data_IF_604823771483
#
_entry.id   IF_604823771483
#
_cell.length_a   1.000
_cell.length_b   1.000
_cell.length_c   1.000
_cell.angle_alpha   90.00
_cell.angle_beta   90.00
_cell.angle_gamma   90.00
#
_symmetry.space_group_name_H-M   'P 1'
#
loop_
_entity.id
_entity.type
_entity.pdbx_description
1 polymer ?
#
# COMPACT_ATOMS: atom_id res chain seq x y z
N UNK A 1 -15.79 -2.52 9.46
CA UNK A 1 -15.32 -0.97 8.96
C UNK A 1 -16.36 -0.69 7.95
N UNK A 2 -17.38 0.64 8.10
CA UNK A 2 -18.44 0.39 7.24
C UNK A 2 -17.94 2.07 6.68
N UNK A 3 -18.60 2.56 5.38
CA UNK A 3 -18.22 3.59 4.53
C UNK A 3 -19.90 4.07 5.23
N UNK A 4 -19.99 5.25 6.02
CA UNK A 4 -21.12 5.91 6.21
C UNK A 4 -21.78 6.86 5.47
N UNK A 5 -20.56 7.82 5.32
CA UNK A 5 -20.87 8.78 4.19
C UNK A 5 -19.90 8.85 3.18
N UNK A 6 -19.33 10.19 2.44
CA UNK A 6 -18.61 10.40 1.37
C UNK A 6 -17.24 10.51 1.95
N UNK A 7 -16.19 10.06 1.22
CA UNK A 7 -14.99 9.61 1.81
C UNK A 7 -14.21 11.15 1.63
N UNK A 8 -13.44 11.32 3.06
CA UNK A 8 -12.46 12.95 2.56
C UNK A 8 -11.29 12.89 3.99
N UNK A 9 -10.78 13.38 3.72
CA UNK A 9 -9.37 13.70 5.00
C UNK A 9 -9.36 15.10 5.24
N UNK A 10 -9.64 14.84 6.84
CA UNK A 10 -10.10 15.76 7.96
C UNK A 10 -8.68 17.27 7.62
N UNK A 11 -9.13 18.13 7.99
CA UNK A 11 -7.49 19.15 8.47
C UNK A 11 -6.82 19.07 9.59
N UNK A 12 -7.48 18.28 10.69
CA UNK A 12 -7.03 18.37 11.51
C UNK A 12 -6.53 16.61 11.89
N UNK A 13 -6.80 15.70 10.78
CA UNK A 13 -6.32 14.55 11.10
C UNK A 13 -5.37 13.94 12.21
N UNK A 14 -5.13 13.10 13.18
CA UNK A 14 -4.26 12.79 14.24
C UNK A 14 -2.93 12.50 13.68
N UNK A 15 -3.04 11.93 12.86
CA UNK A 15 -1.23 11.55 12.01
C UNK A 15 -0.34 13.28 11.32
N UNK A 16 -0.83 14.06 11.29
CA UNK A 16 -0.56 15.40 11.23
C UNK A 16 0.43 15.76 12.44
N UNK A 17 -0.53 16.04 13.49
CA UNK A 17 -0.10 16.42 14.58
C UNK A 17 1.19 15.73 15.18
N UNK A 18 1.20 13.99 14.80
CA UNK A 18 2.22 13.08 15.21
C UNK A 18 3.53 13.17 14.49
N UNK A 19 3.11 13.77 12.68
CA UNK A 19 4.70 14.19 12.24
C UNK A 19 5.16 15.19 12.44
N UNK A 20 4.18 16.44 12.79
CA UNK A 20 4.69 17.44 13.46
C UNK A 20 6.11 17.68 14.40
N UNK A 21 5.29 16.44 15.49
CA UNK A 21 6.22 16.01 16.54
C UNK A 21 7.25 15.17 15.99
N UNK A 22 6.62 14.21 15.72
CA UNK A 22 8.17 13.63 14.88
C UNK A 22 9.15 14.75 14.67
N UNK A 23 8.73 15.35 13.75
CA UNK A 23 9.78 16.22 12.79
C UNK A 23 10.37 17.62 13.88
N UNK A 24 9.84 17.63 14.62
CA UNK A 24 10.37 18.78 15.86
C UNK A 24 11.59 18.03 16.94
N UNK A 25 11.11 16.60 16.91
CA UNK A 25 12.36 16.06 17.46
C UNK A 25 13.67 15.65 16.74
N UNK A 26 13.29 15.39 15.44
CA UNK A 26 14.70 14.90 14.20
C UNK A 26 15.79 15.59 13.96
N UNK A 27 16.91 15.52 14.48
CA UNK A 27 17.72 16.10 14.07
C UNK A 27 18.26 16.48 12.69
N UNK A 28 18.94 17.45 13.15
CA UNK A 28 19.36 18.27 11.44
C UNK A 28 20.39 17.19 10.58
N UNK A 29 19.86 17.48 9.11
CA UNK A 29 20.24 15.94 8.21
C UNK A 29 19.65 14.62 8.00
N UNK A 30 18.28 14.36 8.94
CA UNK A 30 17.79 13.12 9.27
C UNK A 30 16.54 13.82 8.58
N UNK A 31 16.29 12.80 6.85
CA UNK A 31 14.60 12.71 6.98
C UNK A 31 13.61 12.11 7.88
N UNK A 32 12.90 13.03 8.02
CA UNK A 32 11.75 12.36 8.88
C UNK A 32 10.32 11.53 7.70
N UNK A 33 10.04 10.78 8.01
CA UNK A 33 9.53 9.50 7.43
C UNK A 33 7.86 9.45 7.83
N UNK A 34 6.42 9.66 7.58
CA UNK A 34 5.66 9.37 7.68
C UNK A 34 5.03 7.73 6.74
N UNK A 35 4.28 7.01 7.37
CA UNK A 35 3.84 5.89 6.59
C UNK A 35 2.46 5.60 7.38
N UNK A 36 1.12 6.03 6.06
CA UNK A 36 -0.32 5.76 6.02
C UNK A 36 -0.82 4.64 5.55
N UNK A 37 -1.73 3.60 5.82
CA UNK A 37 -2.32 3.14 4.84
C UNK A 37 -2.58 3.69 3.66
N UNK A 38 -2.47 2.19 2.53
CA UNK A 38 -2.62 2.86 1.51
C UNK A 38 -4.54 3.08 1.06
N UNK A 39 -4.49 3.69 -0.26
CA UNK A 39 -6.19 3.89 -0.80
C UNK A 39 -6.68 2.29 -0.44
N UNK A 40 -5.90 1.16 -1.63
CA UNK A 40 -6.41 0.34 -1.69
C UNK A 40 -6.40 -0.41 -1.02
N UNK A 41 -6.13 -0.62 0.16
CA UNK A 41 -5.81 -0.95 1.75
C UNK A 41 -7.44 -0.66 2.41
N UNK A 42 -8.37 0.58 2.15
CA UNK A 42 -9.59 0.87 2.75
C UNK A 42 -10.42 0.42 2.17
N UNK A 43 -10.15 0.61 0.22
CA UNK A 43 -11.59 -0.60 -0.62
C UNK A 43 -11.35 -2.09 -0.14
N UNK A 44 -10.56 -3.04 0.27
CA UNK A 44 -10.21 -4.07 0.29
C UNK A 44 -10.77 -4.40 1.25
N UNK A 45 -10.55 -3.67 2.66
CA UNK A 45 -11.18 -3.83 3.96
C UNK A 45 -12.47 -3.89 3.59
N UNK A 46 -13.23 -2.29 3.70
CA UNK A 46 -14.77 -2.31 3.53
C UNK A 46 -15.72 -2.65 2.72
N UNK A 47 -15.06 -3.18 1.61
CA UNK A 47 -15.76 -3.76 0.32
C UNK A 47 -15.23 -5.16 -0.43
N UNK A 48 -13.94 -5.30 -1.00
CA UNK A 48 -14.03 -6.40 -1.01
C UNK A 48 -13.70 -7.77 -0.23
N UNK A 49 -13.61 -7.16 1.04
CA UNK A 49 -13.24 -8.65 1.54
C UNK A 49 -14.49 -8.96 2.34
N UNK A 50 -15.51 -7.45 2.66
CA UNK A 50 -16.66 -7.78 3.36
C UNK A 50 -17.73 -8.09 2.49
N UNK A 51 -18.16 -9.95 2.75
CA UNK A 51 -19.16 -10.70 1.95
C UNK A 51 -20.55 -9.87 1.78
N UNK A 52 -20.93 -8.78 2.92
CA UNK A 52 -21.95 -8.41 3.20
C UNK A 52 -21.62 -6.79 3.21
N UNK A 53 -21.18 -6.36 1.94
CA UNK A 53 -21.10 -5.17 1.76
C UNK A 53 -21.79 -4.26 1.13
N UNK A 54 -22.93 -3.53 1.47
CA UNK A 54 -23.85 -2.72 1.02
C UNK A 54 -23.39 -0.97 1.08
N UNK A 55 -23.33 -0.78 -0.47
CA UNK A 55 -22.86 0.24 -0.78
C UNK A 55 -23.53 1.45 -0.43
N UNK A 56 -23.52 2.76 0.32
CA UNK A 56 -24.18 3.76 0.69
C UNK A 56 -24.85 4.15 -0.83
N UNK A 57 -25.75 5.05 -1.28
CA UNK A 57 -26.50 5.64 -2.32
C UNK A 57 -25.46 6.84 -2.98
N UNK A 58 -24.81 6.88 -2.45
CA UNK A 58 -23.81 8.00 -3.06
C UNK A 58 -21.96 6.82 -3.69
N UNK A 59 -22.44 5.76 -3.46
CA UNK A 59 -21.34 4.99 -3.81
C UNK A 59 -21.75 3.09 -4.75
N UNK A 60 -23.49 3.48 -5.12
CA UNK A 60 -23.55 2.67 -5.98
C UNK A 60 -22.77 2.23 -7.04
N UNK A 61 -22.23 3.33 -7.59
CA UNK A 61 -21.15 3.52 -8.97
C UNK A 61 -20.05 3.49 -7.83
N UNK A 62 -18.98 2.49 -7.96
CA UNK A 62 -18.02 1.69 -7.42
C UNK A 62 -17.04 3.23 -7.85
N UNK A 63 -16.82 3.64 -9.00
CA UNK A 63 -16.06 4.41 -9.58
C UNK A 63 -15.96 5.79 -9.00
N UNK A 64 -17.43 6.47 -8.59
CA UNK A 64 -17.54 7.30 -7.53
C UNK A 64 -17.18 7.29 -5.95
N UNK A 65 -16.79 6.15 -5.68
CA UNK A 65 -15.79 5.62 -4.40
C UNK A 65 -14.40 6.03 -4.43
N UNK A 66 -14.07 5.30 -5.79
CA UNK A 66 -12.72 5.12 -5.88
C UNK A 66 -11.96 6.41 -6.32
N UNK A 67 -12.75 7.34 -7.32
CA UNK A 67 -12.84 8.41 -7.12
C UNK A 67 -12.75 9.72 -6.02
N UNK A 68 -13.33 9.77 -4.69
CA UNK A 68 -13.36 10.49 -3.42
C UNK A 68 -12.07 9.88 -2.77
N UNK A 69 -12.34 8.28 -3.12
CA UNK A 69 -10.92 7.59 -1.79
C UNK A 69 -9.76 8.51 -2.99
N UNK A 70 -9.30 8.32 -4.05
CA UNK A 70 -8.34 9.28 -5.06
C UNK A 70 -8.21 10.44 -4.30
N UNK A 71 -8.99 11.77 -4.30
CA UNK A 71 -9.49 12.84 -4.10
C UNK A 71 -9.13 12.81 -2.15
N UNK A 72 -9.17 12.30 -1.51
CA UNK A 72 -8.82 12.29 -0.09
C UNK A 72 -7.68 12.32 0.16
N UNK A 73 -6.87 11.02 -0.62
CA UNK A 73 -5.64 10.72 -0.51
C UNK A 73 -4.63 11.93 -0.81
N UNK A 74 -5.08 12.80 -1.81
CA UNK A 74 -4.63 13.68 -2.75
C UNK A 74 -4.65 14.77 -1.71
N UNK A 75 -5.63 15.05 -1.03
CA UNK A 75 -5.74 16.16 0.29
C UNK A 75 -4.78 15.46 1.52
N UNK A 76 -4.60 14.19 1.74
CA UNK A 76 -3.95 13.92 2.52
C UNK A 76 -2.24 14.34 2.38
N UNK A 77 -1.77 13.98 1.18
CA UNK A 77 -0.77 13.98 0.38
C UNK A 77 -0.11 16.08 0.77
N UNK A 78 -0.85 16.59 0.43
CA UNK A 78 -0.97 17.52 0.39
C UNK A 78 -0.84 18.33 2.01
N UNK A 79 -1.73 17.77 2.38
CA UNK A 79 -1.57 18.17 3.96
C UNK A 79 -0.57 17.85 4.92
N UNK A 80 -0.07 16.84 4.26
CA UNK A 80 1.57 16.49 4.95
C UNK A 80 2.98 17.14 4.77
N UNK A 81 2.65 16.96 3.23
CA UNK A 81 3.35 18.37 2.72
C UNK A 81 3.08 19.46 3.13
N UNK A 82 2.58 20.09 3.45
CA UNK A 82 2.19 21.55 4.13
C UNK A 82 2.85 21.11 5.20
N UNK A 83 2.67 20.12 6.04
CA UNK A 83 3.08 19.54 7.61
C UNK A 83 4.55 19.68 7.64
N UNK A 84 5.22 19.68 6.41
CA UNK A 84 6.87 19.34 6.38
C UNK A 84 7.45 18.26 6.48
N UNK A 85 6.32 17.56 5.52
CA UNK A 85 6.74 15.83 5.44
C UNK A 85 7.30 15.98 3.75
N UNK A 86 8.37 15.18 3.39
CA UNK A 86 9.17 15.04 2.26
C UNK A 86 9.12 13.67 2.02
N UNK A 87 8.81 12.63 2.77
CA UNK A 87 8.93 11.38 3.08
C UNK A 87 7.62 10.98 3.25
N UNK A 88 6.80 10.26 2.10
CA UNK A 88 5.56 9.25 2.65
C UNK A 88 5.73 8.04 2.39
N UNK A 89 5.50 6.87 2.89
CA UNK A 89 5.20 5.73 2.14
C UNK A 89 3.66 4.91 2.94
N UNK A 90 3.39 4.44 1.90
CA UNK A 90 1.89 4.10 1.44
C UNK A 90 2.34 2.42 1.96
N UNK A 91 1.50 1.79 2.94
CA UNK A 91 1.76 0.73 3.43
C UNK A 91 0.18 -0.30 2.83
N UNK A 92 0.67 -1.12 2.44
CA UNK A 92 -0.32 -1.79 1.63
C UNK A 92 -0.19 -3.53 1.83
N UNK A 93 -1.10 -4.34 2.26
CA UNK A 93 -1.36 -5.76 2.58
C UNK A 93 -2.64 -6.30 0.87
N UNK A 94 -2.80 -5.61 0.57
CA UNK A 94 -4.29 -5.82 -0.40
C UNK A 94 -2.84 -6.83 -1.43
N UNK A 95 -2.07 -6.37 -2.34
CA UNK A 95 -0.92 -6.69 -3.20
C UNK A 95 -0.73 -7.44 -2.44
N UNK A 96 -0.21 -8.00 -1.11
CA UNK A 96 -0.08 -9.07 -0.83
C UNK A 96 -0.81 -10.94 -0.58
N UNK A 97 -2.22 -10.23 -0.57
CA UNK A 97 -3.45 -11.04 -0.81
C UNK A 97 -3.39 -11.62 -2.17
N UNK A 98 -3.35 -10.89 -3.14
CA UNK A 98 -3.30 -10.48 -4.67
C UNK A 98 -1.88 -11.71 -5.20
N UNK A 99 -0.99 -11.36 -4.32
CA UNK A 99 0.30 -13.07 -4.87
C UNK A 99 -0.32 -14.14 -3.96
N UNK A 100 -1.32 -14.47 -3.36
CA UNK A 100 -1.51 -15.70 -2.75
C UNK A 100 -2.74 -16.89 -3.20
N UNK A 101 -2.08 -17.92 -4.30
CA UNK A 101 -2.98 -18.27 -4.79
C UNK A 101 -4.16 -18.86 -4.36
N UNK A 102 -4.21 -19.41 -3.01
CA UNK A 102 -5.62 -19.48 -2.30
C UNK A 102 -6.51 -18.70 -2.45
N UNK A 103 -5.86 -17.31 -1.62
CA UNK A 103 -7.04 -15.94 -1.38
C UNK A 103 -7.26 -15.68 -2.87
N UNK A 104 -6.88 -15.85 -4.22
CA UNK A 104 -7.25 -15.24 -5.54
C UNK A 104 -8.37 -16.85 -5.74
N UNK A 105 -8.26 -17.77 -5.20
CA UNK A 105 -8.90 -19.14 -5.79
C UNK A 105 -10.45 -18.61 -4.88
N UNK A 106 -10.00 -17.75 -3.49
CA UNK A 106 -11.15 -17.90 -2.77
C UNK A 106 -11.94 -16.22 -3.38
N UNK A 107 -11.36 -15.43 -3.86
CA UNK A 107 -12.30 -14.37 -4.84
C UNK A 107 -12.50 -14.73 -5.74
N UNK A 108 -12.29 -15.71 -6.42
CA UNK A 108 -12.71 -16.01 -7.74
C UNK A 108 -14.10 -16.38 -7.71
N UNK A 109 -13.91 -17.35 -6.66
CA UNK A 109 -15.05 -18.54 -6.11
C UNK A 109 -16.31 -17.35 -5.35
N UNK A 110 -15.91 -16.06 -5.27
CA UNK A 110 -16.83 -15.18 -5.29
C UNK A 110 -17.15 -14.11 -6.30
N UNK A 111 -16.89 -14.33 -7.51
CA UNK A 111 -17.29 -13.83 -8.73
C UNK A 111 -16.20 -12.47 -8.90
N UNK A 112 -15.34 -12.17 -7.98
CA UNK A 112 -14.10 -11.13 -7.80
C UNK A 112 -12.61 -11.65 -8.67
N UNK A 113 -12.93 -10.71 -9.80
CA UNK A 113 -11.53 -10.80 -10.58
C UNK A 113 -10.46 -9.82 -10.14
N UNK A 114 -9.41 -10.30 -9.23
CA UNK A 114 -8.53 -9.77 -8.47
C UNK A 114 -7.75 -8.41 -8.91
N UNK A 115 -7.15 -8.97 -10.60
CA UNK A 115 -6.79 -8.28 -12.03
C UNK A 115 -7.15 -7.36 -12.23
N UNK A 116 -8.01 -7.25 -11.96
CA UNK A 116 -9.29 -6.23 -12.41
C UNK A 116 -9.39 -5.26 -11.42
N UNK A 117 -9.74 -5.81 -10.10
CA UNK A 117 -9.14 -4.70 -9.07
C UNK A 117 -7.96 -4.43 -8.96
N UNK A 118 -6.79 -5.12 -8.84
CA UNK A 118 -5.22 -4.29 -9.02
C UNK A 118 -5.34 -3.19 -10.12
N UNK A 119 -5.56 -3.52 -11.30
CA UNK A 119 -5.77 -2.44 -12.73
C UNK A 119 -6.87 -0.82 -11.48
N UNK A 120 -7.62 -1.20 -11.02
CA UNK A 120 -8.33 0.02 -10.46
C UNK A 120 -7.70 0.31 -9.45
N UNK A 121 -6.80 -0.63 -8.65
CA UNK A 121 -5.86 0.11 -7.21
C UNK A 121 -4.88 0.94 -8.10
N UNK A 122 -4.20 0.89 -9.11
CA UNK A 122 -3.15 1.30 -9.44
C UNK A 122 -3.19 2.30 -10.39
N UNK A 123 -4.59 2.79 -10.57
CA UNK A 123 -5.40 3.95 -11.50
C UNK A 123 -5.71 4.78 -10.60
N UNK A 124 -5.82 4.70 -9.06
CA UNK A 124 -6.53 5.25 -8.07
C UNK A 124 -5.28 5.68 -7.18
N UNK A 125 -4.31 4.79 -7.18
CA UNK A 125 -2.61 5.32 -6.92
C UNK A 125 -1.82 6.30 -7.45
N UNK A 126 -2.35 6.03 -8.98
CA UNK A 126 -1.27 6.99 -9.86
C UNK A 126 -2.57 8.35 -9.58
N UNK A 127 -3.65 8.38 -9.81
CA UNK A 127 -4.34 9.83 -8.93
C UNK A 127 -3.95 10.30 -8.39
N UNK A 128 -3.49 9.64 -6.86
CA UNK A 128 -3.00 10.46 -5.82
C UNK A 128 -1.79 10.73 -5.99
N UNK A 129 -0.94 9.94 -6.56
CA UNK A 129 -0.16 10.66 -6.95
C UNK A 129 0.57 11.85 -7.86
N UNK A 130 -0.72 12.44 -8.47
CA UNK A 130 -0.84 13.59 -9.27
C UNK A 130 -0.82 14.96 -8.38
N UNK A 131 -1.18 14.52 -6.86
CA UNK A 131 -0.77 15.45 -6.04
C UNK A 131 0.59 15.86 -5.31
N UNK A 132 1.61 14.92 -5.39
CA UNK A 132 2.95 14.53 -4.95
C UNK A 132 3.55 16.02 -5.41
N UNK A 133 4.66 16.79 -4.87
CA UNK A 133 4.91 17.45 -5.45
C UNK A 133 6.43 16.89 -5.47
N UNK A 134 7.14 17.80 -6.41
CA UNK A 134 8.52 17.38 -6.95
C UNK A 134 9.52 17.10 -5.79
N UNK A 135 9.43 17.75 -4.71
CA UNK A 135 10.52 17.54 -3.60
C UNK A 135 9.92 16.54 -2.66
N UNK A 136 8.96 15.77 -2.95
CA UNK A 136 8.06 14.88 -2.20
C UNK A 136 8.83 13.15 -2.41
N UNK A 137 8.99 12.68 -1.57
CA UNK A 137 8.93 10.52 -2.05
C UNK A 137 8.00 10.42 -1.55
N UNK A 138 7.46 9.70 -2.37
CA UNK A 138 6.31 8.70 -2.01
C UNK A 138 6.36 6.74 -2.05
N UNK A 139 6.73 6.49 -1.51
CA UNK A 139 7.13 4.97 -1.45
C UNK A 139 6.10 3.97 -1.49
N UNK A 140 5.75 2.82 -1.42
CA UNK A 140 4.84 2.00 -1.30
C UNK A 140 5.41 0.46 -0.31
N UNK A 141 5.10 0.03 0.82
CA UNK A 141 5.16 -1.33 1.35
C UNK A 141 4.10 -2.70 1.00
N UNK A 142 4.90 -3.47 0.51
CA UNK A 142 3.89 -4.12 0.50
C UNK A 142 4.17 -5.57 1.29
N UNK A 143 3.11 -5.43 2.28
CA UNK A 143 2.92 -6.14 3.85
C UNK A 143 2.42 -7.82 3.01
N UNK A 144 2.70 -8.36 4.04
CA UNK A 144 2.49 -10.02 4.07
C UNK A 144 2.03 -9.75 5.36
N UNK A 145 1.44 -9.10 5.99
CA UNK A 145 0.67 -9.43 7.52
C UNK A 145 1.86 -9.39 8.48
N UNK A 146 1.45 -8.98 9.52
CA UNK A 146 2.40 -9.41 10.59
C UNK A 146 1.70 -9.19 12.04
N UNK A 147 1.62 -10.19 12.37
CA UNK A 147 0.49 -10.57 13.62
C UNK A 147 1.07 -11.77 14.73
N UNK A 148 1.75 -11.63 15.83
CA UNK A 148 2.37 -12.59 16.74
C UNK A 148 3.06 -13.00 15.86
N UNK A 149 3.99 -13.00 15.26
CA UNK A 149 5.35 -13.44 14.20
C UNK A 149 4.54 -14.38 13.38
N UNK A 150 3.15 -13.81 12.98
CA UNK A 150 2.93 -14.87 11.62
C UNK A 150 2.55 -13.85 10.61
N UNK A 151 2.12 -14.40 9.14
CA UNK A 151 2.22 -13.88 8.13
C UNK A 151 0.59 -14.29 7.73
N UNK A 152 0.05 -13.46 7.01
CA UNK A 152 -1.59 -13.46 6.46
C UNK A 152 -1.70 -14.30 4.95
N UNK A 153 -0.32 -13.69 4.66
CA UNK A 153 -0.80 -14.39 2.78
C UNK A 153 0.78 -14.65 2.48
N UNK A 154 0.60 -15.48 1.90
CA UNK A 154 2.26 -15.97 1.17
C UNK A 154 2.37 -16.22 -0.40
N UNK A 155 3.33 -16.34 -0.91
CA UNK A 155 3.24 -16.25 -2.52
C UNK A 155 3.83 -15.59 -3.45
N UNK A 156 4.99 -15.68 -4.06
CA UNK A 156 5.67 -14.63 -5.37
C UNK A 156 5.10 -13.61 -5.69
N UNK A 157 5.48 -12.42 -6.30
CA UNK A 157 5.26 -11.48 -6.40
C UNK A 157 4.55 -11.38 -7.67
N UNK A 158 4.86 -12.65 -8.78
CA UNK A 158 4.42 -12.76 -10.44
C UNK A 158 3.06 -12.32 -10.38
N UNK A 159 1.92 -12.97 -9.79
CA UNK A 159 0.76 -12.89 -10.14
C UNK A 159 -0.01 -11.25 -10.56
N UNK A 160 1.35 -10.50 -9.43
CA UNK A 160 0.71 -8.62 -9.51
C UNK A 160 1.98 -8.13 -10.37
N UNK A 161 2.94 -8.63 -10.87
CA UNK A 161 4.12 -7.45 -11.45
C UNK A 161 4.18 -6.76 -12.04
N UNK A 162 3.52 -7.78 -13.43
CA UNK A 162 3.14 -6.40 -14.43
C UNK A 162 2.13 -5.28 -14.04
N UNK A 163 0.92 -5.59 -13.55
CA UNK A 163 0.02 -4.62 -13.08
C UNK A 163 0.33 -3.69 -11.95
N UNK A 164 1.47 -3.86 -10.75
CA UNK A 164 1.79 -2.59 -9.94
C UNK A 164 3.35 -2.27 -9.70
N UNK A 165 4.01 -3.39 -10.51
CA UNK A 165 5.58 -2.67 -11.05
C UNK A 165 5.55 -2.35 -12.16
N UNK A 166 4.72 -2.44 -12.93
CA UNK A 166 4.89 -1.81 -14.42
C UNK A 166 4.02 -0.69 -14.72
N UNK A 167 3.11 -0.01 -14.11
CA UNK A 167 2.39 0.71 -14.10
C UNK A 167 1.90 1.74 -12.93
N UNK A 168 2.24 0.95 -11.73
CA UNK A 168 2.47 1.74 -10.52
C UNK A 168 3.86 2.99 -10.37
N UNK A 169 3.15 4.36 -10.20
CA UNK A 169 4.12 5.50 -10.29
C UNK A 169 4.48 5.88 -9.42
N UNK A 170 4.87 4.95 -7.85
CA UNK A 170 5.29 5.02 -7.21
C UNK A 170 7.39 5.30 -7.33
N UNK A 171 7.88 6.36 -6.37
CA UNK A 171 8.94 6.61 -6.39
C UNK A 171 10.31 5.38 -6.04
N UNK A 172 9.34 4.23 -5.25
CA UNK A 172 10.07 3.31 -4.70
C UNK A 172 9.16 1.54 -4.04
N UNK A 173 9.29 0.86 -3.75
CA UNK A 173 8.77 -0.28 -3.59
C UNK A 173 9.77 -1.16 -2.34
N UNK A 174 8.78 -1.07 -1.41
CA UNK A 174 9.83 -1.88 -0.08
C UNK A 174 8.97 -3.66 -0.31
N UNK A 175 9.97 -4.25 -0.16
CA UNK A 175 9.44 -5.80 -0.81
C UNK A 175 9.57 -6.79 0.44
N UNK A 176 9.16 -7.63 0.89
CA UNK A 176 9.12 -8.43 1.81
C UNK A 176 9.93 -9.83 1.06
N UNK A 177 11.35 -9.80 1.08
CA UNK A 177 11.73 -11.57 0.83
C UNK A 177 12.59 -12.20 1.64
N UNK A 178 12.23 -12.37 2.67
CA UNK A 178 12.66 -12.68 4.13
C UNK A 178 12.41 -14.26 4.19
N UNK A 179 11.86 -14.66 3.13
CA UNK A 179 11.64 -16.40 3.19
C UNK A 179 11.06 -16.64 1.66
N UNK A 180 10.99 -17.92 1.31
CA UNK A 180 10.99 -19.34 0.30
C UNK A 180 9.51 -18.69 -0.29
N UNK A 181 8.54 -17.90 0.81
CA UNK A 181 7.24 -17.63 1.02
C UNK A 181 7.05 -16.55 0.00
N UNK A 182 8.02 -15.74 -0.11
CA UNK A 182 8.19 -14.63 -1.27
C UNK A 182 8.18 -15.07 -3.13
N UNK A 183 9.19 -16.49 -3.37
CA UNK A 183 9.25 -17.07 -4.53
C UNK A 183 10.53 -16.18 -4.65
N UNK A 184 10.84 -15.94 -6.00
CA UNK A 184 12.34 -15.73 -6.83
C UNK A 184 11.65 -14.10 -6.61
N UNK A 185 13.11 -13.56 -8.06
CA UNK A 185 13.41 -12.21 -8.12
C UNK A 185 13.05 -11.81 -9.25
N UNK A 186 12.27 -12.56 -10.05
CA UNK A 186 12.15 -12.61 -11.85
C UNK A 186 10.75 -11.92 -11.56
N UNK A 187 9.66 -11.18 -10.63
CA UNK A 187 8.80 -10.08 -10.67
C UNK A 187 9.53 -8.96 -10.96
N UNK A 188 10.82 -9.03 -10.23
CA UNK A 188 11.04 -7.55 -10.36
C UNK A 188 11.73 -6.77 -11.75
N UNK A 189 11.82 -7.95 -12.81
CA UNK A 189 11.90 -7.74 -14.09
C UNK A 189 10.75 -6.11 -14.86
N UNK A 190 9.70 -6.27 -13.93
CA UNK A 190 8.64 -4.93 -14.39
C UNK A 190 8.95 -3.81 -13.67
N UNK A 191 10.24 -3.16 -12.84
CA UNK A 191 10.48 -2.77 -12.05
C UNK A 191 11.09 -1.60 -13.44
N UNK A 192 10.47 -0.21 -13.20
CA UNK A 192 11.32 0.73 -14.07
C UNK A 192 12.30 2.11 -13.55
N UNK A 193 11.46 2.47 -13.29
CA UNK A 193 12.41 3.72 -12.61
C UNK A 193 12.73 3.84 -11.22
N UNK A 194 11.34 3.24 -10.25
CA UNK A 194 10.86 2.84 -8.96
C UNK A 194 12.72 2.39 -8.77
N UNK A 195 12.87 2.72 -7.28
CA UNK A 195 13.69 1.80 -6.36
C UNK A 195 13.05 0.89 -5.28
N UNK A 196 14.19 -0.08 -5.38
CA UNK A 196 13.32 -1.39 -4.58
C UNK A 196 14.69 -1.23 -3.71
N UNK A 197 13.56 -1.88 -2.25
CA UNK A 197 14.05 -2.12 -0.94
C UNK A 197 13.75 -3.42 -0.56
N UNK A 198 14.64 -4.37 -0.75
CA UNK A 198 14.66 -5.80 0.01
C UNK A 198 14.41 -5.96 1.39
N UNK A 199 13.56 -6.50 1.98
CA UNK A 199 13.08 -6.87 3.23
C UNK A 199 14.02 -8.61 3.13
N UNK A 200 15.32 -8.45 3.33
CA UNK A 200 15.80 -9.71 3.48
C UNK A 200 16.23 -10.54 4.60
N UNK A 201 15.58 -9.63 6.00
CA UNK A 201 15.96 -10.40 7.32
C UNK A 201 14.68 -10.80 7.81
N UNK A 202 14.28 -11.53 8.09
CA UNK A 202 13.03 -11.97 9.17
C UNK A 202 12.96 -11.33 10.30
N UNK A 203 11.35 -10.99 10.49
CA UNK A 203 10.76 -10.84 11.80
C UNK A 203 10.41 -11.69 12.88
N UNK A 204 9.98 -12.79 12.08
CA UNK A 204 8.75 -13.90 12.08
C UNK A 204 9.53 -14.82 12.76
N UNK A 205 10.92 -15.32 12.54
CA UNK A 205 11.40 -16.20 13.47
C UNK A 205 13.10 -15.83 14.37
N UNK A 206 13.24 -16.38 15.50
CA UNK A 206 14.61 -15.99 16.39
C UNK A 206 15.59 -16.16 15.66
N UNK A 207 15.89 -16.33 14.45
CA UNK A 207 16.95 -16.59 14.13
C UNK A 207 18.03 -15.68 13.00
N UNK A 208 18.94 -15.70 13.60
CA UNK A 208 19.97 -14.43 13.37
C UNK A 208 20.51 -14.97 11.24
N UNK A 209 20.34 -14.59 10.29
CA UNK A 209 20.58 -14.42 9.32
C UNK A 209 22.29 -14.57 8.81
N UNK A 210 22.49 -15.64 8.32
CA UNK A 210 24.41 -15.49 7.81
C UNK A 210 24.26 -14.25 6.98
N UNK A 211 25.39 -13.71 6.68
CA UNK A 211 25.65 -12.45 5.78
C UNK A 211 25.87 -13.07 4.26
N UNK A 212 26.52 -14.24 4.30
CA UNK A 212 26.96 -15.15 3.18
C UNK A 212 25.62 -15.56 2.52
N UNK A 213 24.40 -15.59 3.34
CA UNK A 213 22.59 -16.06 2.49
C UNK A 213 22.40 -14.95 2.13
N UNK A 214 22.66 -13.50 2.48
CA UNK A 214 22.05 -12.79 1.89
C UNK A 214 22.57 -12.01 1.06
#
# INVERSE_FOLDING_TARGET
IRIVDKLDFPEDHPFLKHFRFLKSITADGIQPKQCIPSPSMLHLICCIRETNYQPIERYKDEQVLLDDLAAAYQKAVKAFYAAGCRYLQLDDTSWGEFCSAEKRKAYAGRGIDVDEIGRKYVCVLNKVLEAKPEDMTITMHICRGNFRSTWSSSGGYEPVAEILFGHCNVDGFFLEYDSDRAGGFEPLRYIGKQKVALGLVTSKEAKLENKEDI
#
